data_IF_554290721885
#
_entry.id   IF_554290721885
#
_cell.length_a   1.000
_cell.length_b   1.000
_cell.length_c   1.000
_cell.angle_alpha   90.00
_cell.angle_beta   90.00
_cell.angle_gamma   90.00
#
_symmetry.space_group_name_H-M   'P 1'
#
loop_
_entity.id
_entity.type
_entity.pdbx_description
1 polymer ?
#
# COMPACT_ATOMS: atom_id res chain seq x y z
N UNK A 1 1.51 6.13 -6.86
CA UNK A 1 2.16 5.48 -8.03
C UNK A 1 1.03 6.13 -9.46
N UNK A 2 0.30 5.23 -9.90
CA UNK A 2 -0.45 5.28 -11.49
C UNK A 2 -0.88 6.53 -12.14
N UNK A 3 -1.32 7.24 -10.98
CA UNK A 3 -2.08 8.59 -11.39
C UNK A 3 -1.35 9.95 -11.31
N UNK A 4 0.58 9.75 -10.96
CA UNK A 4 0.76 10.20 -11.19
C UNK A 4 1.79 10.19 -12.38
N UNK A 5 2.08 8.66 -12.63
CA UNK A 5 2.70 8.82 -14.06
C UNK A 5 1.94 8.99 -15.07
N UNK A 6 0.99 8.64 -14.81
CA UNK A 6 -0.27 8.58 -16.35
C UNK A 6 -0.50 10.47 -16.58
N UNK A 7 -0.61 10.84 -15.40
CA UNK A 7 -0.91 12.40 -15.44
C UNK A 7 0.24 13.22 -16.17
N UNK A 8 1.77 12.62 -15.59
CA UNK A 8 2.75 12.86 -16.44
C UNK A 8 2.75 12.72 -17.92
N UNK A 9 2.52 11.40 -18.10
CA UNK A 9 2.26 11.23 -19.61
C UNK A 9 1.80 12.01 -20.39
N UNK A 10 0.06 12.66 -20.11
CA UNK A 10 -0.53 13.98 -20.51
C UNK A 10 0.06 15.37 -20.00
N UNK A 11 1.61 15.15 -19.98
CA UNK A 11 2.47 16.90 -19.46
C UNK A 11 1.69 17.26 -18.17
N UNK A 12 0.73 16.79 -17.74
CA UNK A 12 0.45 17.48 -16.04
C UNK A 12 1.18 17.09 -15.09
N UNK A 13 1.61 17.59 -14.28
CA UNK A 13 2.50 17.64 -13.41
C UNK A 13 1.88 17.81 -11.73
N UNK A 14 0.71 16.54 -11.78
CA UNK A 14 0.15 16.07 -10.34
C UNK A 14 0.96 15.59 -9.40
N UNK A 15 0.87 16.55 -8.12
CA UNK A 15 0.89 15.09 -6.47
C UNK A 15 -0.24 14.44 -6.62
N UNK A 16 -0.13 12.95 -6.61
CA UNK A 16 -0.71 12.31 -6.18
C UNK A 16 -0.90 12.38 -4.61
N UNK A 17 -1.94 12.28 -4.40
CA UNK A 17 -2.18 13.12 -3.05
C UNK A 17 -3.77 13.18 -2.89
N UNK A 18 -4.60 12.65 -2.12
CA UNK A 18 -6.25 12.18 -1.93
C UNK A 18 -6.53 11.97 -0.54
N UNK A 19 -8.16 12.44 -0.31
CA UNK A 19 -8.53 13.09 0.95
C UNK A 19 -8.22 13.03 2.52
N UNK A 20 -8.39 14.46 3.09
CA UNK A 20 -8.70 14.13 4.12
C UNK A 20 -10.38 14.71 4.99
N UNK A 21 -10.88 13.98 5.83
CA UNK A 21 -12.18 15.07 6.37
C UNK A 21 -13.15 14.60 4.99
N UNK A 22 -14.21 15.54 4.99
CA UNK A 22 -14.91 16.15 3.64
C UNK A 22 -14.18 16.68 2.64
N UNK A 23 -12.74 16.46 2.19
CA UNK A 23 -12.40 16.74 0.88
C UNK A 23 -12.70 15.97 -0.71
N UNK A 24 -13.14 16.59 -1.66
CA UNK A 24 -13.11 16.10 -2.74
C UNK A 24 -11.70 15.00 -2.84
N UNK A 25 -12.10 13.82 -3.37
CA UNK A 25 -11.46 12.79 -3.54
C UNK A 25 -11.48 11.53 -5.05
N UNK A 26 -10.29 11.63 -5.51
CA UNK A 26 -10.30 10.95 -6.57
C UNK A 26 -10.15 8.81 -6.02
N UNK A 27 -11.43 8.50 -5.97
CA UNK A 27 -11.08 7.09 -5.81
C UNK A 27 -11.08 6.16 -7.11
N UNK A 28 -9.90 5.41 -6.76
CA UNK A 28 -9.11 4.64 -7.88
C UNK A 28 -8.36 3.56 -7.45
N UNK A 29 -8.45 2.05 -8.21
CA UNK A 29 -8.01 0.86 -7.90
C UNK A 29 -8.46 0.26 -6.25
N UNK A 30 -8.68 -1.20 -6.25
CA UNK A 30 -9.10 -2.22 -5.12
C UNK A 30 -10.67 -1.36 -5.17
N UNK A 31 -11.08 -1.64 -3.98
CA UNK A 31 -12.42 -1.59 -3.23
C UNK A 31 -13.55 -0.71 -2.38
N UNK A 32 -12.78 0.96 -2.86
CA UNK A 32 -12.97 1.44 -2.06
C UNK A 32 -14.46 2.60 -1.81
N UNK A 33 -15.00 2.32 -2.72
CA UNK A 33 -16.30 2.89 -3.22
C UNK A 33 -17.18 3.22 -1.84
N UNK A 34 -17.16 2.49 -0.75
CA UNK A 34 -17.76 3.20 0.16
C UNK A 34 -17.54 4.10 1.30
N UNK A 35 -16.08 4.81 0.58
CA UNK A 35 -15.53 5.89 1.25
C UNK A 35 -15.96 6.76 0.27
N UNK A 36 -16.50 7.24 -0.45
CA UNK A 36 -17.52 8.37 -1.17
C UNK A 36 -18.62 8.86 -0.54
N UNK A 37 -17.95 10.49 -1.05
CA UNK A 37 -18.68 11.64 -0.92
C UNK A 37 -19.33 12.38 -1.67
N UNK A 38 -20.34 13.16 -1.58
CA UNK A 38 -20.44 14.37 -2.31
C UNK A 38 -18.99 15.20 -2.64
N UNK A 39 -19.09 15.57 -4.46
CA UNK A 39 -17.57 16.05 -4.33
C UNK A 39 -16.51 15.14 -5.47
N UNK A 40 -16.75 13.88 -4.51
CA UNK A 40 -15.75 12.86 -5.19
C UNK A 40 -15.70 12.56 -6.73
N UNK A 41 -14.48 11.92 -7.11
CA UNK A 41 -14.97 11.29 -7.85
C UNK A 41 -14.23 9.53 -8.51
N UNK A 42 -14.98 8.97 -9.55
CA UNK A 42 -14.29 7.82 -9.69
C UNK A 42 -13.94 7.20 -10.34
N UNK A 43 -12.55 6.42 -10.48
CA UNK A 43 -11.97 6.24 -11.72
C UNK A 43 -11.66 4.45 -11.47
N UNK A 44 -12.01 3.78 -12.08
CA UNK A 44 -11.68 1.88 -11.85
C UNK A 44 -11.83 1.20 -10.62
N UNK A 45 -11.85 1.95 -9.91
CA UNK A 45 -12.70 1.78 -8.10
C UNK A 45 -13.59 0.12 -8.38
N UNK A 46 -13.84 -0.30 -7.67
CA UNK A 46 -15.25 -1.54 -7.51
C UNK A 46 -15.80 -1.30 -6.17
N UNK A 47 -16.42 -2.20 -5.72
CA UNK A 47 -17.18 -2.18 -4.65
C UNK A 47 -17.03 -3.53 -3.99
N UNK A 48 -16.82 -2.81 -2.40
CA UNK A 48 -16.63 -4.01 -1.13
C UNK A 48 -17.70 -4.76 -0.96
N UNK A 49 -18.37 -5.99 -1.12
CA UNK A 49 -18.85 -7.18 -0.94
C UNK A 49 -19.48 -6.89 0.53
N UNK A 50 -18.43 -6.60 1.34
CA UNK A 50 -18.46 -6.61 3.26
C UNK A 50 -19.19 -5.40 3.45
N UNK A 51 -18.99 -4.01 3.00
CA UNK A 51 -19.53 -2.84 3.47
C UNK A 51 -20.26 -2.19 2.69
N UNK A 52 -21.15 -3.12 2.62
CA UNK A 52 -22.59 -2.63 1.09
C UNK A 52 -23.46 -1.39 1.55
N UNK A 53 -24.06 -0.47 0.91
CA UNK A 53 -25.01 0.51 1.25
C UNK A 53 -24.67 1.85 2.14
N UNK A 54 -24.30 1.81 3.22
CA UNK A 54 -24.65 2.96 4.29
C UNK A 54 -24.13 4.34 4.26
N UNK A 55 -23.50 4.63 3.34
CA UNK A 55 -22.43 5.75 2.72
C UNK A 55 -23.03 6.60 1.84
N UNK A 56 -23.23 5.70 0.51
CA UNK A 56 -23.73 5.40 -0.84
C UNK A 56 -25.11 6.36 -1.44
N UNK A 57 -25.67 5.63 -0.62
CA UNK A 57 -27.38 6.23 -0.21
C UNK A 57 -27.88 7.43 -0.04
N UNK A 58 -27.09 8.02 1.07
CA UNK A 58 -27.12 9.74 1.26
C UNK A 58 -25.72 10.74 0.45
N UNK A 59 -25.13 10.29 -0.79
CA UNK A 59 -24.51 10.68 -1.68
C UNK A 59 -25.21 10.72 -2.57
N UNK A 60 -25.24 11.69 -3.46
CA UNK A 60 -25.54 12.21 -4.99
C UNK A 60 -25.06 12.93 -5.99
N UNK A 61 -23.80 13.22 -5.66
CA UNK A 61 -22.99 14.25 -6.43
C UNK A 61 -21.33 13.67 -6.12
N UNK A 62 -21.64 12.47 -6.95
CA UNK A 62 -20.33 11.86 -7.50
C UNK A 62 -20.23 11.28 -8.89
N UNK A 63 -18.92 11.94 -9.45
CA UNK A 63 -18.51 12.16 -10.73
C UNK A 63 -18.11 10.98 -11.11
N UNK A 64 -18.64 10.02 -12.04
CA UNK A 64 -18.02 8.65 -12.43
C UNK A 64 -17.48 8.33 -13.82
N UNK A 65 -16.36 8.83 -13.74
CA UNK A 65 -15.37 8.60 -14.89
C UNK A 65 -15.37 6.76 -15.68
N UNK A 66 -14.84 5.97 -14.74
CA UNK A 66 -15.06 4.43 -14.67
C UNK A 66 -14.98 3.38 -13.63
N UNK A 67 -15.64 2.39 -13.47
CA UNK A 67 -15.51 1.08 -12.34
C UNK A 67 -14.42 0.32 -12.94
N UNK A 68 -14.34 -0.28 -11.58
CA UNK A 68 -14.01 -2.12 -12.06
C UNK A 68 -14.45 -2.93 -13.28
N UNK A 69 -15.75 -2.42 -12.84
CA UNK A 69 -16.69 -3.64 -13.53
C UNK A 69 -18.30 -3.65 -13.70
N UNK A 70 -18.93 -4.23 -14.40
CA UNK A 70 -20.45 -4.20 -14.36
C UNK A 70 -21.20 -4.40 -13.30
N UNK A 71 -20.80 -5.37 -12.28
CA UNK A 71 -21.38 -5.54 -10.87
C UNK A 71 -21.25 -4.33 -10.43
N UNK A 72 -20.31 -3.46 -9.87
CA UNK A 72 -20.09 -2.08 -9.66
C UNK A 72 -21.37 -1.19 -10.57
N UNK A 73 -20.94 -1.12 -11.50
CA UNK A 73 -21.91 -0.39 -12.10
C UNK A 73 -23.39 -0.40 -11.90
N UNK A 74 -23.64 -1.63 -11.98
CA UNK A 74 -25.32 -2.05 -11.80
C UNK A 74 -25.62 -1.59 -10.40
N UNK A 75 -24.80 -1.94 -9.34
CA UNK A 75 -24.95 -1.04 -7.78
C UNK A 75 -24.83 0.13 -7.71
N UNK A 76 -24.48 0.88 -8.14
CA UNK A 76 -23.92 2.64 -8.66
C UNK A 76 -25.51 3.17 -8.96
N UNK A 77 -25.83 2.71 -10.24
CA UNK A 77 -26.78 2.88 -11.03
C UNK A 77 -27.99 3.04 -10.34
N UNK A 78 -28.08 1.61 -8.97
CA UNK A 78 -29.63 1.55 -8.11
C UNK A 78 -29.81 2.38 -7.20
N UNK A 79 -28.63 3.18 -6.93
CA UNK A 79 -28.57 4.73 -5.76
C UNK A 79 -28.78 6.14 -6.54
N UNK A 80 -29.06 6.07 -8.18
CA UNK A 80 -29.22 6.79 -8.78
C UNK A 80 -27.96 7.79 -9.40
N UNK A 81 -26.87 7.47 -9.15
CA UNK A 81 -26.04 7.59 -10.14
C UNK A 81 -25.65 7.80 -11.14
N UNK A 82 -25.44 8.18 -12.12
CA UNK A 82 -24.98 8.21 -13.72
C UNK A 82 -23.74 7.54 -13.79
N UNK A 83 -23.57 6.41 -14.44
CA UNK A 83 -22.20 5.64 -14.99
C UNK A 83 -22.04 4.65 -16.16
N UNK A 84 -20.86 5.57 -16.92
CA UNK A 84 -21.00 4.96 -17.75
C UNK A 84 -20.18 3.72 -18.10
N UNK A 85 -20.05 2.82 -19.38
CA UNK A 85 -19.80 2.06 -20.14
C UNK A 85 -18.45 1.64 -19.98
N UNK A 86 -17.70 2.05 -19.57
CA UNK A 86 -16.05 2.36 -18.68
C UNK A 86 -15.88 1.43 -17.77
N UNK A 87 -14.72 0.44 -17.82
CA UNK A 87 -14.79 -0.68 -17.13
C UNK A 87 -12.84 -1.01 -17.09
N UNK A 88 -12.69 -2.03 -15.53
CA UNK A 88 -11.11 -1.84 -15.63
C UNK A 88 -11.15 -1.47 -14.19
N UNK A 89 -9.65 -2.17 -13.80
CA UNK A 89 -9.34 -1.97 -12.56
C UNK A 89 -7.46 -1.11 -13.02
N UNK A 90 -6.81 0.05 -12.56
CA UNK A 90 -6.03 0.84 -13.14
C UNK A 90 -5.07 0.12 -12.78
N UNK A 91 -4.31 -0.98 -11.74
CA UNK A 91 -3.28 -1.98 -11.79
C UNK A 91 -2.97 -2.23 -13.31
N UNK A 92 -4.01 -2.58 -14.01
CA UNK A 92 -4.13 -2.96 -15.66
C UNK A 92 -2.84 -1.85 -16.15
N UNK A 93 -2.80 -1.05 -15.65
CA UNK A 93 -1.84 0.15 -16.47
C UNK A 93 -0.52 0.13 -16.28
N UNK A 94 -0.26 -0.73 -15.36
CA UNK A 94 1.22 -0.78 -14.28
C UNK A 94 2.21 -0.90 -14.76
N UNK A 95 1.95 -1.94 -15.40
CA UNK A 95 3.34 -3.05 -16.70
C UNK A 95 3.56 -1.66 -17.69
N UNK A 96 2.56 -1.01 -18.50
CA UNK A 96 2.91 0.27 -19.44
C UNK A 96 3.42 1.18 -19.07
N UNK A 97 3.03 1.65 -17.80
CA UNK A 97 3.33 2.74 -16.94
C UNK A 97 4.97 2.82 -16.80
N UNK A 98 5.26 1.53 -16.39
CA UNK A 98 6.77 1.35 -15.42
C UNK A 98 7.36 0.21 -15.32
N UNK A 99 7.20 0.43 -17.02
CA UNK A 99 8.20 -1.18 -17.84
C UNK A 99 9.59 -0.56 -18.06
N UNK A 100 10.00 0.58 -17.90
CA UNK A 100 11.78 0.43 -17.51
C UNK A 100 11.77 0.65 -16.62
N UNK A 101 11.75 0.58 -15.78
CA UNK A 101 11.80 0.03 -13.89
C UNK A 101 11.62 -1.04 -13.76
N UNK A 102 10.46 -1.66 -14.47
CA UNK A 102 10.15 -3.11 -13.82
C UNK A 102 11.29 -4.02 -14.64
N UNK A 103 11.41 -3.80 -16.00
CA UNK A 103 12.13 -4.18 -16.96
C UNK A 103 14.10 -4.30 -15.98
N UNK A 104 14.07 -3.24 -15.58
CA UNK A 104 15.46 -3.22 -15.02
C UNK A 104 15.53 -3.89 -13.79
N UNK A 105 14.68 -3.65 -12.90
CA UNK A 105 14.62 -4.96 -11.65
C UNK A 105 14.66 -6.23 -12.07
N UNK A 106 13.79 -6.78 -12.87
CA UNK A 106 13.78 -7.99 -13.63
C UNK A 106 15.52 -8.54 -13.69
N UNK A 107 15.95 -7.58 -14.86
CA UNK A 107 17.57 -7.70 -15.05
C UNK A 107 18.18 -7.90 -13.79
N UNK A 108 18.12 -7.36 -12.88
CA UNK A 108 18.69 -7.56 -11.73
C UNK A 108 18.36 -8.49 -10.86
N UNK A 109 17.01 -9.23 -10.76
CA UNK A 109 17.03 -10.35 -10.02
C UNK A 109 17.15 -11.76 -10.97
N UNK A 110 17.01 -11.56 -12.28
CA UNK A 110 17.88 -12.74 -13.23
C UNK A 110 19.56 -12.96 -12.75
N UNK A 111 20.14 -11.31 -12.69
CA UNK A 111 21.70 -11.91 -12.65
C UNK A 111 21.65 -11.97 -11.20
N UNK A 112 21.06 -11.97 -10.20
CA UNK A 112 20.85 -12.58 -8.85
C UNK A 112 20.89 -13.91 -8.55
N UNK A 113 19.88 -14.49 -9.37
CA UNK A 113 19.61 -15.81 -9.78
C UNK A 113 20.47 -17.10 -10.47
N UNK A 114 21.10 -16.13 -11.34
CA UNK A 114 22.84 -17.08 -12.03
C UNK A 114 23.23 -16.89 -11.32
N UNK A 115 24.04 -15.62 -10.62
CA UNK A 115 25.31 -15.44 -9.91
C UNK A 115 25.31 -16.24 -8.41
N UNK A 116 24.27 -16.67 -8.20
CA UNK A 116 23.81 -17.74 -6.50
C UNK A 116 23.61 -19.04 -7.32
N UNK A 117 23.28 -19.61 -8.46
CA UNK A 117 23.23 -20.99 -9.18
C UNK A 117 21.98 -20.99 -8.50
N UNK A 118 20.76 -20.33 -8.69
CA UNK A 118 19.04 -20.60 -8.43
C UNK A 118 18.49 -20.52 -9.11
N UNK A 119 17.67 -21.60 -9.14
CA UNK A 119 16.65 -21.87 -10.37
C UNK A 119 15.73 -20.35 -10.26
N UNK A 120 15.02 -20.37 -11.51
CA UNK A 120 14.05 -18.95 -11.29
C UNK A 120 13.10 -19.66 -11.27
N UNK A 121 12.02 -19.31 -10.19
CA UNK A 121 10.65 -19.65 -9.95
C UNK A 121 10.15 -19.57 -10.81
N UNK A 122 9.28 -20.78 -11.20
CA UNK A 122 8.07 -20.73 -12.70
C UNK A 122 7.03 -20.39 -12.05
N UNK A 123 6.48 -20.25 -10.97
CA UNK A 123 5.27 -19.74 -10.24
C UNK A 123 5.33 -18.82 -9.19
N UNK A 124 4.82 -17.44 -9.36
CA UNK A 124 4.58 -16.64 -8.45
C UNK A 124 3.66 -16.74 -7.76
N UNK A 125 2.94 -16.88 -6.41
CA UNK A 125 2.11 -16.91 -5.41
C UNK A 125 2.16 -15.90 -4.54
N UNK A 126 0.78 -14.88 -4.63
CA UNK A 126 0.50 -13.96 -4.13
C UNK A 126 -0.81 -13.84 -3.32
N UNK A 127 -0.82 -13.85 -1.94
CA UNK A 127 -1.85 -14.48 -1.21
C UNK A 127 -3.11 -12.63 -0.96
N UNK A 128 -3.72 -12.64 -0.82
CA UNK A 128 -4.56 -11.29 -0.04
C UNK A 128 -3.99 -10.83 1.27
N UNK A 129 -3.97 -9.74 1.11
CA UNK A 129 -3.31 -9.34 2.93
C UNK A 129 -3.95 -9.64 3.48
N UNK A 130 -5.18 -9.90 3.76
CA UNK A 130 -6.52 -10.79 5.01
C UNK A 130 -5.66 -11.69 5.27
N UNK A 131 -4.92 -13.21 4.23
CA UNK A 131 -5.12 -13.84 4.26
C UNK A 131 -3.55 -14.43 4.63
N UNK A 132 -2.61 -12.74 4.11
CA UNK A 132 -1.04 -13.12 4.20
C UNK A 132 -0.21 -13.57 5.48
N UNK A 133 -0.99 -13.21 6.84
CA UNK A 133 -0.66 -13.99 8.30
C UNK A 133 -1.20 -14.91 8.63
N UNK A 134 -1.75 -16.03 7.71
CA UNK A 134 -2.15 -16.68 7.84
C UNK A 134 -1.70 -18.07 6.54
N UNK A 135 -1.01 -17.29 6.00
CA UNK A 135 0.35 -18.06 5.42
C UNK A 135 1.46 -18.22 6.20
N UNK A 136 1.47 -18.47 6.86
CA UNK A 136 2.55 -19.35 7.50
C UNK A 136 3.25 -20.87 7.01
N UNK A 137 4.58 -21.20 6.97
CA UNK A 137 5.38 -22.01 6.46
C UNK A 137 4.82 -23.44 7.13
N UNK A 138 4.42 -23.06 8.10
CA UNK A 138 4.00 -24.10 9.04
C UNK A 138 2.38 -25.33 8.51
N UNK A 139 2.14 -24.83 7.63
CA UNK A 139 0.58 -25.61 7.01
C UNK A 139 0.17 -26.19 5.48
N UNK A 140 1.28 -24.96 4.74
CA UNK A 140 1.16 -25.22 2.92
C UNK A 140 2.66 -25.06 2.69
N UNK A 141 3.24 -26.32 2.36
CA UNK A 141 4.53 -26.31 1.57
C UNK A 141 4.39 -26.07 0.03
N UNK A 142 4.58 -24.80 -0.48
CA UNK A 142 4.91 -24.83 -1.92
C UNK A 142 6.14 -25.73 -2.20
N UNK A 143 5.71 -25.74 -3.61
CA UNK A 143 6.82 -26.63 -4.17
C UNK A 143 7.94 -25.85 -4.54
N UNK A 144 8.73 -26.54 -4.72
CA UNK A 144 10.50 -25.52 -4.78
C UNK A 144 10.60 -24.62 -6.28
N UNK A 145 9.66 -24.61 -6.86
CA UNK A 145 9.96 -24.10 -8.00
C UNK A 145 8.40 -22.91 -7.92
N UNK A 146 7.78 -23.09 -6.66
CA UNK A 146 7.62 -21.67 -6.54
C UNK A 146 8.01 -20.52 -6.12
N UNK A 147 7.97 -19.12 -5.95
CA UNK A 147 8.03 -18.14 -4.97
C UNK A 147 6.86 -17.29 -4.21
N UNK A 148 7.00 -17.59 -3.45
CA UNK A 148 5.58 -16.46 -2.23
C UNK A 148 5.79 -15.59 -2.30
N UNK A 149 5.40 -14.50 -2.86
CA UNK A 149 5.64 -12.94 -2.91
C UNK A 149 4.48 -12.43 -1.63
N UNK A 150 5.07 -11.46 -0.62
CA UNK A 150 4.14 -10.45 0.01
C UNK A 150 3.36 -9.35 -0.76
N UNK A 151 2.15 -9.39 -0.60
CA UNK A 151 1.35 -8.32 -1.36
C UNK A 151 1.66 -6.47 -1.15
N UNK A 152 2.19 -6.66 0.43
CA UNK A 152 3.00 -5.24 0.65
C UNK A 152 4.38 -4.91 -0.31
N UNK A 153 4.85 -6.04 -0.63
CA UNK A 153 6.57 -5.59 -1.49
C UNK A 153 5.69 -4.13 -2.44
N UNK A 154 7.19 -3.91 -2.98
CA UNK A 154 7.16 -2.23 -3.99
C UNK A 154 6.55 -3.00 -5.12
N UNK A 155 5.34 -2.22 -5.90
CA UNK A 155 4.82 -2.83 -6.55
C UNK A 155 5.86 -3.12 -8.26
N UNK A 156 7.00 -2.40 -8.46
CA UNK A 156 7.45 -2.40 -9.35
C UNK A 156 8.54 -3.78 -9.19
N UNK A 157 8.94 -4.30 -7.97
CA UNK A 157 9.63 -5.39 -7.51
C UNK A 157 8.53 -6.83 -7.75
N UNK A 158 7.04 -6.75 -7.50
CA UNK A 158 6.10 -7.50 -7.49
C UNK A 158 6.01 -7.48 -9.01
N UNK A 159 5.98 -6.84 -9.75
CA UNK A 159 5.56 -6.35 -11.55
C UNK A 159 7.14 -7.50 -12.09
N UNK A 160 7.95 -7.52 -11.33
CA UNK A 160 9.43 -8.02 -11.65
C UNK A 160 9.33 -9.96 -11.85
N UNK A 161 9.63 -9.68 -10.44
CA UNK A 161 9.37 -11.51 -10.42
C UNK A 161 8.38 -11.73 -11.43
N UNK A 162 6.95 -11.55 -11.65
CA UNK A 162 5.72 -11.92 -11.85
C UNK A 162 6.23 -12.06 -13.72
N UNK A 163 7.17 -11.15 -14.39
CA UNK A 163 7.78 -10.88 -15.33
C UNK A 163 8.41 -12.39 -15.76
N UNK A 164 9.24 -12.53 -14.62
CA UNK A 164 10.40 -13.22 -15.12
C UNK A 164 9.65 -14.70 -14.69
N UNK A 165 8.54 -14.71 -14.08
CA UNK A 165 7.57 -16.32 -13.71
C UNK A 165 7.15 -16.51 -15.09
N UNK A 166 6.33 -18.07 -14.93
CA UNK A 166 5.90 -18.48 -16.26
C UNK A 166 4.09 -18.60 -16.00
N UNK A 167 4.15 -18.65 -14.68
CA UNK A 167 2.10 -18.25 -14.20
C UNK A 167 2.20 -17.92 -12.88
N UNK A 168 1.21 -17.10 -12.84
CA UNK A 168 1.04 -16.38 -11.30
C UNK A 168 0.17 -16.82 -10.82
N UNK A 169 -0.41 -17.54 -9.41
CA UNK A 169 -1.27 -18.55 -8.53
C UNK A 169 -1.69 -17.33 -7.29
N UNK A 170 -3.04 -16.43 -7.30
CA UNK A 170 -3.26 -15.41 -6.39
C UNK A 170 -4.46 -15.55 -5.44
N UNK A 171 -4.58 -14.59 -4.86
CA UNK A 171 -5.99 -14.79 -4.15
C UNK A 171 -5.91 -13.32 -3.73
N UNK A 172 -4.92 -12.60 -4.28
CA UNK A 172 -5.03 -10.90 -4.29
C UNK A 172 -5.52 -10.87 -5.31
N UNK A 173 -6.51 -9.85 -5.24
CA UNK A 173 -7.38 -9.15 -6.88
C UNK A 173 -5.90 -8.78 -7.80
N UNK A 174 -5.49 -7.48 -7.12
CA UNK A 174 -4.03 -7.35 -7.52
C UNK A 174 -3.17 -7.95 -8.10
N UNK A 175 -2.93 -9.54 -7.68
CA UNK A 175 -2.04 -10.10 -8.31
C UNK A 175 -2.14 -10.63 -9.35
N UNK A 176 -3.87 -10.99 -9.92
CA UNK A 176 -4.29 -11.71 -10.95
C UNK A 176 -4.40 -9.79 -12.16
N UNK A 177 -4.25 -8.73 -11.43
CA UNK A 177 -4.48 -7.33 -12.52
C UNK A 177 -3.15 -7.38 -12.98
N UNK A 178 -2.20 -7.76 -11.77
CA UNK A 178 -0.71 -7.47 -12.39
C UNK A 178 0.17 -8.94 -13.27
N UNK A 179 -0.80 -9.70 -13.22
CA UNK A 179 -0.42 -10.99 -13.90
C UNK A 179 -0.97 -11.04 -15.58
N UNK A 180 -2.24 -10.12 -15.77
CA UNK A 180 -2.70 -9.73 -16.75
C UNK A 180 -2.07 -8.33 -17.79
N UNK A 181 -1.74 -7.93 -16.82
CA UNK A 181 -0.77 -6.79 -17.30
C UNK A 181 0.97 -7.03 -17.88
N UNK A 182 0.94 -8.20 -17.35
CA UNK A 182 2.45 -8.77 -17.76
C UNK A 182 2.01 -9.99 -18.99
N UNK A 183 0.85 -10.02 -19.33
CA UNK A 183 0.48 -10.86 -20.19
C UNK A 183 1.11 -12.41 -19.65
N UNK A 184 0.79 -12.74 -18.59
CA UNK A 184 1.28 -13.67 -17.49
C UNK A 184 -0.12 -14.92 -17.21
N UNK A 185 -0.15 -16.22 -17.85
CA UNK A 185 -1.23 -17.12 -16.69
C UNK A 185 -1.38 -16.53 -15.77
N UNK A 186 -2.64 -16.78 -15.06
CA UNK A 186 -2.74 -16.84 -13.84
C UNK A 186 -3.88 -18.18 -13.14
N UNK A 187 -4.10 -17.99 -11.66
CA UNK A 187 -4.58 -19.22 -11.21
C UNK A 187 -5.27 -18.37 -10.11
N UNK A 188 -6.82 -17.78 -9.73
CA UNK A 188 -7.88 -17.62 -9.25
C UNK A 188 -7.88 -18.74 -7.99
N UNK A 189 -7.12 -17.80 -6.87
CA UNK A 189 -6.70 -19.07 -5.50
C UNK A 189 -7.48 -18.20 -4.30
N UNK A 190 -8.48 -19.05 -3.83
CA UNK A 190 -9.24 -18.93 -2.37
C UNK A 190 -8.57 -17.94 -1.33
N UNK A 191 -9.07 -16.86 -1.16
CA UNK A 191 -9.05 -16.22 -0.03
C UNK A 191 -9.59 -16.72 0.96
N UNK A 192 -9.07 -16.40 1.74
CA UNK A 192 -10.04 -16.93 3.14
C UNK A 192 -11.11 -15.69 4.14
N UNK A 193 -10.43 -14.35 3.56
CA UNK A 193 -11.35 -13.34 4.21
C UNK A 193 -12.16 -12.66 3.01
N UNK A 194 -11.87 -12.52 1.63
CA UNK A 194 -12.58 -12.14 0.95
C UNK A 194 -13.75 -12.62 -0.03
N UNK A 195 -14.73 -11.90 -0.06
CA UNK A 195 -15.84 -12.04 -1.07
C UNK A 195 -15.80 -12.54 -3.02
N UNK A 196 -16.07 -12.96 -3.33
CA UNK A 196 -16.08 -13.63 -4.65
C UNK A 196 -16.22 -12.39 -5.57
N UNK A 197 -17.11 -11.37 -5.16
CA UNK A 197 -17.69 -10.61 -5.65
C UNK A 197 -16.69 -9.39 -6.58
N UNK A 198 -15.36 -9.36 -5.91
CA UNK A 198 -14.38 -8.55 -6.26
C UNK A 198 -13.84 -8.96 -7.81
N UNK A 199 -13.24 -10.34 -7.58
CA UNK A 199 -13.34 -11.11 -8.68
C UNK A 199 -14.22 -10.84 -9.90
N UNK A 200 -15.53 -11.63 -9.89
CA UNK A 200 -16.50 -12.06 -10.82
C UNK A 200 -16.53 -9.82 -11.47
N UNK A 201 -16.58 -9.44 -10.43
CA UNK A 201 -17.15 -7.68 -10.78
C UNK A 201 -15.52 -7.88 -11.97
N UNK A 202 -14.58 -7.93 -11.77
CA UNK A 202 -13.21 -7.81 -12.34
C UNK A 202 -13.23 -8.47 -13.76
N UNK A 203 -13.58 -10.00 -13.55
CA UNK A 203 -13.32 -10.47 -14.88
C UNK A 203 -14.72 -10.65 -15.57
N UNK A 204 -15.56 -9.91 -15.25
CA UNK A 204 -16.91 -9.71 -16.32
C UNK A 204 -16.67 -7.56 -16.67
N UNK A 205 -15.83 -7.17 -15.68
CA UNK A 205 -15.04 -5.93 -15.93
C UNK A 205 -14.31 -5.80 -17.20
N UNK A 206 -13.82 -7.25 -17.50
CA UNK A 206 -12.66 -7.20 -18.75
C UNK A 206 -13.47 -8.50 -19.76
N UNK A 207 -14.78 -8.25 -20.19
CA UNK A 207 -15.05 -9.50 -20.58
C UNK A 207 -15.01 -10.77 -20.66
N UNK A 208 -14.52 -11.56 -19.34
CA UNK A 208 -14.18 -12.88 -19.52
C UNK A 208 -15.35 -13.30 -17.82
N UNK A 209 -15.59 -14.05 -18.22
CA UNK A 209 -16.44 -14.96 -17.52
C UNK A 209 -15.51 -15.16 -16.13
N UNK A 210 -16.00 -15.60 -14.59
CA UNK A 210 -15.33 -15.79 -13.71
C UNK A 210 -14.34 -17.17 -13.75
N UNK A 211 -13.27 -17.30 -13.47
CA UNK A 211 -13.00 -18.72 -13.27
C UNK A 211 -13.51 -19.46 -12.02
N UNK A 212 -13.91 -20.53 -11.88
CA UNK A 212 -13.59 -21.40 -10.78
C UNK A 212 -12.63 -21.42 -9.90
N UNK A 213 -12.70 -21.07 -8.30
CA UNK A 213 -11.80 -20.80 -7.57
C UNK A 213 -11.16 -21.97 -6.49
N UNK A 214 -9.86 -22.00 -6.95
CA UNK A 214 -8.80 -22.90 -6.36
C UNK A 214 -8.35 -22.69 -5.30
N UNK A 215 -8.99 -23.87 -4.02
CA UNK A 215 -8.97 -24.19 -2.76
C UNK A 215 -7.64 -24.49 -1.96
N UNK A 216 -6.78 -25.51 -3.00
CA UNK A 216 -5.14 -26.42 -2.14
C UNK A 216 -4.29 -25.96 -3.58
N UNK A 217 -2.88 -26.31 -2.97
CA UNK A 217 -1.86 -25.88 -3.65
C UNK A 217 -1.71 -26.70 -4.81
N UNK A 218 -2.17 -27.81 -4.40
CA UNK A 218 -2.27 -29.29 -5.35
C UNK A 218 -3.05 -29.09 -6.19
N UNK A 219 -4.55 -28.87 -6.34
CA UNK A 219 -5.53 -28.13 -6.99
C UNK A 219 -5.01 -26.91 -8.32
N UNK A 220 -4.05 -25.91 -7.59
CA UNK A 220 -3.28 -24.85 -8.44
C UNK A 220 -1.77 -25.56 -9.56
N UNK A 221 -1.52 -26.98 -9.07
CA UNK A 221 -0.61 -27.50 -9.95
C UNK A 221 -1.57 -27.91 -10.97
N UNK A 222 -2.59 -28.35 -11.46
CA UNK A 222 -3.37 -29.27 -12.36
C UNK A 222 -3.93 -28.12 -13.39
N UNK A 223 -3.30 -26.76 -13.04
CA UNK A 223 -3.89 -25.73 -14.06
C UNK A 223 -5.20 -25.57 -14.69
N UNK A 224 -6.19 -25.37 -13.83
CA UNK A 224 -7.51 -24.26 -13.90
C UNK A 224 -6.21 -22.80 -13.92
N UNK A 225 -5.83 -22.17 -15.50
CA UNK A 225 -5.89 -20.83 -15.89
C UNK A 225 -7.05 -20.13 -15.81
N UNK A 226 -6.93 -18.40 -15.69
CA UNK A 226 -8.08 -17.80 -15.75
C UNK A 226 -8.38 -17.03 -17.23
N UNK A 227 -8.92 -17.15 -17.57
CA UNK A 227 -9.35 -16.67 -19.56
C UNK A 227 -7.97 -15.50 -19.17
N UNK A 228 -7.70 -15.59 -20.38
CA UNK A 228 -6.39 -14.97 -21.13
C UNK A 228 -7.41 -13.08 -21.10
N UNK A 229 -6.72 -11.96 -20.92
CA UNK A 229 -6.77 -10.85 -20.78
C UNK A 229 -6.77 -10.39 -22.05
N UNK A 230 -7.26 -9.93 -23.24
CA UNK A 230 -7.51 -9.82 -24.18
C UNK A 230 -8.01 -8.15 -24.58
N UNK A 231 -8.36 -7.19 -23.34
CA UNK A 231 -9.18 -6.37 -23.71
C UNK A 231 -8.30 -5.25 -23.90
N UNK A 232 -8.61 -4.02 -24.98
CA UNK A 232 -7.84 -2.64 -24.73
C UNK A 232 -7.97 -1.59 -23.18
N UNK A 233 -6.70 -1.35 -22.71
CA UNK A 233 -6.82 -0.40 -21.55
C UNK A 233 -6.98 1.21 -22.00
N UNK A 234 -6.76 1.23 -23.65
CA UNK A 234 -7.42 2.49 -23.43
C UNK A 234 -8.56 3.28 -23.58
N UNK A 235 -9.89 2.94 -23.01
CA UNK A 235 -11.08 3.07 -22.33
C UNK A 235 -10.66 3.87 -21.16
N UNK A 236 -9.68 2.81 -20.59
CA UNK A 236 -9.28 3.29 -18.91
C UNK A 236 -8.92 4.58 -18.99
N UNK A 237 -7.95 4.78 -20.39
CA UNK A 237 -6.72 5.81 -20.07
C UNK A 237 -7.67 7.22 -20.80
N UNK A 238 -8.57 6.66 -21.68
CA UNK A 238 -9.60 8.14 -22.05
C UNK A 238 -10.49 8.62 -20.72
N UNK A 239 -10.88 7.64 -20.26
CA UNK A 239 -11.51 7.65 -18.85
C UNK A 239 -11.12 8.52 -17.88
N UNK A 240 -9.66 8.13 -18.10
CA UNK A 240 -8.42 9.48 -16.56
C UNK A 240 -9.24 10.51 -16.74
N UNK A 241 -9.56 11.13 -15.55
CA UNK A 241 -10.24 12.48 -15.33
C UNK A 241 -9.59 13.80 -15.76
N UNK A 242 -8.05 13.79 -16.79
CA UNK A 242 -7.66 14.23 -16.80
C UNK A 242 -8.00 14.76 -18.52
N UNK A 243 -8.60 14.05 -19.18
CA UNK A 243 -8.68 14.12 -20.38
C UNK A 243 -9.54 14.50 -21.25
N UNK A 244 -10.08 15.72 -20.86
CA UNK A 244 -11.57 16.57 -21.06
C UNK A 244 -11.15 17.94 -20.51
N UNK A 245 -12.64 18.60 -20.53
CA UNK A 245 -12.70 20.29 -20.24
C UNK A 245 -12.53 20.51 -18.57
N UNK A 246 -12.15 19.33 -18.03
CA UNK A 246 -11.52 19.94 -16.60
C UNK A 246 -10.34 20.73 -16.30
N UNK A 247 -10.89 21.47 -15.71
CA UNK A 247 -9.63 22.39 -15.44
C UNK A 247 -8.97 21.99 -13.73
N UNK A 248 -7.86 21.17 -14.14
CA UNK A 248 -7.59 21.09 -12.73
C UNK A 248 -6.14 21.69 -12.07
N UNK A 249 -6.46 22.79 -13.19
CA UNK A 249 -5.52 24.25 -12.65
C UNK A 249 -6.50 24.53 -10.99
N UNK A 250 -7.85 24.29 -11.02
CA UNK A 250 -8.80 24.52 -10.17
C UNK A 250 -8.88 23.39 -9.40
N UNK A 251 -8.69 22.27 -9.39
CA UNK A 251 -9.20 21.13 -8.64
C UNK A 251 -7.92 20.47 -8.67
N UNK A 252 -7.87 20.56 -7.05
CA UNK A 252 -6.65 19.68 -5.97
C UNK A 252 -7.36 18.64 -4.85
N UNK A 253 -6.12 17.26 -5.54
CA UNK A 253 -6.80 16.35 -4.77
C UNK A 253 -5.62 16.54 -3.61
N UNK A 254 -5.85 16.00 -2.28
CA UNK A 254 -4.82 16.52 -1.24
C UNK A 254 -5.52 14.84 0.36
N UNK A 255 -4.90 14.35 0.82
CA UNK A 255 -3.26 14.00 1.02
C UNK A 255 -2.44 14.49 1.39
N UNK A 256 -2.33 13.89 2.49
CA UNK A 256 -1.17 14.53 3.66
C UNK A 256 -0.83 12.92 3.97
N UNK A 257 0.50 12.42 3.44
CA UNK A 257 1.77 12.20 4.24
C UNK A 257 1.92 13.75 5.22
N UNK A 258 1.69 14.10 6.65
CA UNK A 258 1.17 15.27 6.98
C UNK A 258 2.83 16.16 7.19
N UNK A 259 2.53 17.51 6.80
CA UNK A 259 3.09 18.22 6.68
C UNK A 259 3.81 18.85 7.88
N UNK A 260 5.53 18.80 8.26
CA UNK A 260 5.94 19.21 9.08
C UNK A 260 6.86 20.38 8.81
N UNK A 261 7.24 21.05 9.96
CA UNK A 261 7.87 22.85 9.49
C UNK A 261 8.91 22.69 10.03
N UNK A 262 10.17 22.78 9.09
CA UNK A 262 11.38 23.06 9.55
C UNK A 262 11.78 23.75 11.22
N UNK A 263 12.46 23.60 11.50
CA UNK A 263 12.40 24.15 13.06
C UNK A 263 11.31 24.64 14.32
N UNK A 264 10.15 23.24 13.84
CA UNK A 264 9.41 23.18 14.97
C UNK A 264 9.15 22.04 15.36
N UNK A 265 8.83 21.55 16.76
CA UNK A 265 8.36 20.47 17.49
C UNK A 265 6.80 20.27 17.77
N UNK A 266 6.78 19.21 17.60
CA UNK A 266 5.18 18.65 17.53
C UNK A 266 5.32 17.77 18.72
N UNK A 267 4.49 17.65 19.39
CA UNK A 267 3.98 16.94 21.33
C UNK A 267 2.50 15.92 20.61
N UNK A 268 2.82 14.85 20.92
CA UNK A 268 1.68 14.06 20.72
C UNK A 268 0.60 14.26 21.86
N UNK A 269 0.88 15.05 22.81
CA UNK A 269 -0.51 15.31 23.89
C UNK A 269 -1.51 16.86 23.29
N UNK A 270 -0.39 17.53 22.06
CA UNK A 270 -0.91 18.55 22.03
C UNK A 270 -1.40 18.42 20.62
N UNK A 271 -1.97 17.48 19.54
CA UNK A 271 -3.02 17.55 18.58
C UNK A 271 -4.26 16.08 18.32
N UNK A 272 -4.95 16.17 18.10
CA UNK A 272 -6.41 15.63 18.44
C UNK A 272 -6.12 13.96 17.68
N UNK A 273 -5.06 14.27 16.51
CA UNK A 273 -4.90 12.97 15.53
C UNK A 273 -3.77 12.93 15.12
N UNK A 274 -3.04 11.49 15.28
CA UNK A 274 -1.72 11.45 14.84
C UNK A 274 -1.54 10.36 13.94
N UNK A 275 -2.62 9.70 13.88
CA UNK A 275 -2.74 8.23 12.94
C UNK A 275 -2.28 8.70 11.16
N UNK A 276 -2.03 9.64 10.96
CA UNK A 276 -1.43 10.57 10.03
C UNK A 276 -0.21 10.31 9.53
N UNK A 277 0.62 10.94 10.89
CA UNK A 277 2.21 10.89 11.10
C UNK A 277 2.63 9.29 11.41
N UNK A 278 1.99 8.82 12.41
CA UNK A 278 1.99 7.73 12.74
C UNK A 278 1.13 6.28 12.12
N UNK A 279 1.51 5.73 10.75
CA UNK A 279 1.23 4.90 10.09
C UNK A 279 1.15 3.50 10.87
N UNK A 280 0.29 2.24 10.06
CA UNK A 280 0.65 0.68 10.59
C UNK A 280 1.81 0.41 11.81
N UNK A 281 2.03 -0.45 12.27
CA UNK A 281 2.92 -0.19 13.88
C UNK A 281 2.75 0.27 15.11
N UNK A 282 2.18 1.27 15.25
CA UNK A 282 2.23 2.38 16.08
C UNK A 282 0.88 2.15 17.35
N UNK A 283 0.51 2.79 18.07
CA UNK A 283 -0.57 2.54 18.87
C UNK A 283 -1.44 4.09 18.55
N UNK A 284 -2.58 3.69 18.75
CA UNK A 284 -3.12 5.13 18.92
C UNK A 284 -2.47 6.16 20.50
N UNK A 285 -2.49 7.05 20.10
CA UNK A 285 -2.04 8.35 21.33
C UNK A 285 -2.80 7.60 22.18
N UNK A 286 -2.19 7.89 23.85
CA UNK A 286 -2.93 7.67 24.65
C UNK A 286 -1.61 8.86 25.98
N UNK A 287 -2.50 9.63 26.49
CA UNK A 287 -1.54 10.09 28.06
C UNK A 287 -0.28 10.95 27.44
N UNK A 288 -0.33 11.55 25.83
CA UNK A 288 0.68 11.98 24.62
C UNK A 288 1.54 11.18 24.68
N UNK A 289 1.72 9.99 24.59
CA UNK A 289 2.53 9.05 23.58
C UNK A 289 1.66 8.06 22.78
N UNK A 290 2.40 7.18 22.02
CA UNK A 290 2.66 6.11 21.10
C UNK A 290 3.18 5.10 20.95
N UNK A 291 3.15 4.21 21.61
CA UNK A 291 3.68 3.07 21.66
C UNK A 291 3.77 2.02 20.14
N UNK A 292 4.81 1.52 19.73
CA UNK A 292 5.21 0.38 18.88
C UNK A 292 4.62 -0.39 19.36
N UNK A 293 3.50 -1.13 18.65
CA UNK A 293 3.12 -2.72 19.39
C UNK A 293 3.28 -3.37 17.92
N UNK A 294 4.23 -3.81 17.28
CA UNK A 294 4.87 -4.75 16.79
C UNK A 294 6.45 -4.82 16.42
N UNK A 295 7.35 -5.57 16.15
CA UNK A 295 8.52 -5.50 15.50
C UNK A 295 9.03 -4.35 14.71
N UNK A 296 7.64 -3.77 13.86
CA UNK A 296 7.85 -2.58 12.75
C UNK A 296 6.84 -1.77 13.18
N UNK A 297 7.54 -0.24 12.59
CA UNK A 297 6.08 0.56 13.01
C UNK A 297 6.54 1.88 11.97
N UNK A 298 5.84 2.61 11.12
CA UNK A 298 6.02 3.28 10.26
C UNK A 298 5.42 4.75 10.43
N UNK A 299 6.92 5.71 10.19
CA UNK A 299 6.26 7.36 10.18
C UNK A 299 6.22 7.57 8.96
N UNK A 300 5.21 8.56 8.18
CA UNK A 300 5.57 9.18 7.08
C UNK A 300 4.93 10.66 6.90
N UNK A 301 5.78 11.39 6.14
CA UNK A 301 5.42 13.30 6.44
C UNK A 301 6.03 13.77 5.03
N UNK A 302 5.59 14.83 5.31
CA UNK A 302 6.41 16.04 3.90
C UNK A 302 6.51 17.08 4.82
N UNK A 303 7.69 17.51 3.77
CA UNK A 303 8.24 18.81 4.23
C UNK A 303 7.02 20.45 3.88
N UNK A 304 7.59 21.12 4.97
CA UNK A 304 6.16 22.35 4.39
C UNK A 304 6.58 23.53 3.56
N UNK A 305 8.48 23.06 3.21
CA UNK A 305 9.13 24.31 2.65
C UNK A 305 9.90 22.91 1.38
N UNK A 306 9.69 23.95 0.19
CA UNK A 306 10.95 23.08 -1.14
C UNK A 306 12.05 23.44 -0.55
N UNK A 307 12.90 22.26 -0.26
CA UNK A 307 14.02 22.67 0.20
C UNK A 307 14.79 22.37 -1.29
N UNK A 308 15.75 22.93 -1.07
CA UNK A 308 16.77 23.16 -2.36
C UNK A 308 17.99 21.90 -1.91
N UNK A 309 18.36 21.17 -3.03
CA UNK A 309 19.58 20.74 -3.13
C UNK A 309 20.97 20.18 -2.18
N UNK A 310 21.08 21.29 -1.00
CA UNK A 310 22.52 21.39 -0.70
C UNK A 310 21.93 21.45 1.09
N UNK A 311 20.81 21.24 1.54
CA UNK A 311 20.15 21.53 3.40
C UNK A 311 20.75 20.35 3.62
N UNK A 312 21.15 20.18 4.50
CA UNK A 312 21.01 18.76 5.29
C UNK A 312 20.36 18.39 6.33
N UNK A 313 18.86 17.87 6.67
CA UNK A 313 17.41 17.75 7.41
C UNK A 313 17.75 16.35 8.11
N UNK A 314 17.58 16.91 9.62
CA UNK A 314 17.47 15.56 10.41
C UNK A 314 16.46 15.28 11.13
N UNK A 315 15.24 14.12 10.64
CA UNK A 315 13.89 13.82 11.63
C UNK A 315 14.42 13.56 13.08
N UNK A 316 13.67 13.93 13.90
CA UNK A 316 13.94 13.88 15.33
C UNK A 316 12.81 13.16 16.13
N UNK A 317 12.70 12.57 16.37
CA UNK A 317 11.81 11.90 17.39
C UNK A 317 12.06 11.79 19.06
N UNK A 318 11.39 11.59 20.12
CA UNK A 318 11.93 11.56 21.61
C UNK A 318 11.31 9.98 22.04
N UNK A 319 11.36 9.31 22.39
CA UNK A 319 11.80 7.94 22.71
C UNK A 319 12.08 7.71 23.48
N UNK A 320 11.12 6.43 24.27
CA UNK A 320 11.50 6.07 25.43
C UNK A 320 11.09 4.56 25.55
N UNK A 321 11.47 3.71 26.92
CA UNK A 321 11.00 2.11 26.45
C UNK A 321 10.35 1.89 27.65
N UNK A 322 9.71 0.58 27.94
CA UNK A 322 9.62 0.02 29.53
C UNK A 322 10.80 -0.11 30.16
N UNK A 323 10.54 0.03 31.47
CA UNK A 323 11.62 0.19 32.59
C UNK A 323 12.25 -1.54 32.88
N UNK A 324 11.24 -2.12 32.22
CA UNK A 324 11.68 -4.22 32.29
C UNK A 324 11.23 -4.73 30.85
N UNK A 325 11.92 -5.66 30.33
CA UNK A 325 12.32 -5.96 29.11
C UNK A 325 12.77 -6.96 28.79
N UNK A 326 13.00 -7.60 27.41
CA UNK A 326 14.14 -8.41 27.15
C UNK A 326 15.24 -7.33 26.70
N UNK A 327 16.65 -7.87 27.38
CA UNK A 327 17.91 -7.17 27.29
C UNK A 327 17.87 -6.09 28.16
N UNK A 328 19.00 -5.40 28.46
CA UNK A 328 19.23 -3.87 29.04
C UNK A 328 18.19 -2.46 28.15
N UNK A 329 18.20 -3.17 27.07
CA UNK A 329 18.18 -1.47 25.77
C UNK A 329 17.38 -2.64 24.99
N UNK A 330 16.28 -1.69 24.17
CA UNK A 330 15.69 -1.42 22.65
C UNK A 330 16.80 -0.50 21.86
N UNK A 331 16.37 -1.98 20.55
CA UNK A 331 17.59 -1.05 19.59
C UNK A 331 16.56 -1.35 18.70
N UNK A 332 16.95 0.32 18.26
CA UNK A 332 15.91 1.14 17.09
C UNK A 332 16.63 1.12 15.99
N UNK A 333 16.41 0.45 14.65
CA UNK A 333 16.88 0.72 13.33
C UNK A 333 16.16 1.20 12.64
N UNK A 334 16.15 2.53 11.69
CA UNK A 334 15.46 3.07 11.23
C UNK A 334 16.17 2.83 9.34
N UNK A 335 14.96 2.79 8.76
CA UNK A 335 15.29 2.64 7.26
C UNK A 335 14.37 3.39 6.79
N UNK A 336 14.85 4.13 5.59
CA UNK A 336 14.24 4.94 4.25
C UNK A 336 14.86 4.25 3.34
N UNK A 337 13.65 4.33 2.08
CA UNK A 337 13.89 3.40 0.64
C UNK A 337 14.85 2.32 0.96
N UNK A 338 14.08 1.56 1.82
CA UNK A 338 14.87 -0.08 2.27
C UNK A 338 16.08 -0.25 2.32
N UNK A 339 16.85 0.93 2.68
CA UNK A 339 18.28 1.03 3.21
C UNK A 339 17.87 1.64 4.83
N UNK A 340 19.26 1.11 5.37
CA UNK A 340 19.30 1.40 7.02
C UNK A 340 19.86 3.26 6.98
N UNK A 341 19.50 4.13 7.40
CA UNK A 341 19.68 5.29 7.33
C UNK A 341 20.07 6.23 9.16
N UNK A 342 19.53 5.36 10.02
CA UNK A 342 19.56 5.38 11.43
C UNK A 342 19.87 4.22 12.31
N UNK A 343 20.31 4.38 13.59
CA UNK A 343 20.32 3.28 14.60
C UNK A 343 20.61 3.69 15.85
N UNK A 344 19.53 3.58 17.05
CA UNK A 344 19.26 4.04 18.17
C UNK A 344 19.23 3.03 19.16
N UNK A 345 20.17 3.15 20.04
CA UNK A 345 19.98 2.21 21.62
C UNK A 345 19.38 3.23 22.40
N UNK A 346 18.20 2.42 22.97
CA UNK A 346 17.47 3.50 24.34
C UNK A 346 17.59 2.34 25.53
N UNK A 347 18.20 2.13 26.87
CA UNK A 347 18.67 1.92 27.71
C UNK A 347 17.72 1.35 28.24
N UNK A 348 16.85 0.70 28.78
CA UNK A 348 15.64 0.50 29.97
C UNK A 348 15.60 1.17 31.29
N UNK A 349 14.42 1.89 31.47
CA UNK A 349 14.71 2.66 32.35
C UNK A 349 15.33 3.56 32.75
N UNK A 350 15.99 4.16 31.39
CA UNK A 350 16.58 5.77 31.60
C UNK A 350 15.45 7.00 30.88
N UNK A 351 15.87 8.06 30.54
CA UNK A 351 14.99 8.73 30.55
C UNK A 351 14.91 9.25 28.62
N UNK A 352 13.60 9.66 28.19
CA UNK A 352 13.25 9.56 26.73
C UNK A 352 14.65 10.07 26.46
N UNK A 353 15.17 9.85 25.23
CA UNK A 353 16.46 10.55 24.00
C UNK A 353 15.48 10.68 22.70
N UNK A 354 16.56 11.66 22.25
CA UNK A 354 16.08 11.94 20.53
C UNK A 354 16.81 11.05 20.02
N UNK A 355 15.72 10.39 18.96
CA UNK A 355 15.99 9.28 18.29
C UNK A 355 16.15 10.37 16.37
N UNK A 356 17.90 10.17 16.63
CA UNK A 356 17.92 11.22 14.86
C UNK A 356 18.06 10.50 13.81
N UNK A 357 17.76 10.63 13.11
CA UNK A 357 17.74 10.05 11.05
C UNK A 357 17.76 11.19 9.99
N UNK A 358 19.02 11.04 9.82
CA UNK A 358 19.17 11.93 8.69
C UNK A 358 18.40 11.47 7.50
N UNK A 359 17.86 12.57 6.56
CA UNK A 359 17.07 12.69 5.73
C UNK A 359 18.10 13.38 4.02
N UNK A 360 17.82 11.86 3.66
CA UNK A 360 18.13 12.29 2.51
C UNK A 360 17.19 12.61 1.49
N UNK A 361 17.48 14.07 0.82
CA UNK A 361 16.74 14.39 0.07
C UNK A 361 17.11 13.79 -1.71
N UNK A 362 16.39 13.54 -2.05
CA UNK A 362 16.15 13.51 -3.71
C UNK A 362 15.07 14.81 -4.44
N UNK A 363 15.48 14.41 -5.89
CA UNK A 363 15.50 15.43 -6.68
C UNK A 363 14.17 15.82 -7.00
N UNK A 364 13.08 15.88 -6.26
CA UNK A 364 11.55 16.17 -6.09
C UNK A 364 10.55 16.96 -4.96
N UNK A 365 10.85 15.86 -4.27
CA UNK A 365 9.13 16.45 -3.65
C UNK A 365 9.01 16.25 -1.96
N UNK A 366 10.56 16.16 -1.21
CA UNK A 366 10.27 16.68 0.08
C UNK A 366 9.56 15.40 1.02
N UNK A 367 8.92 14.34 0.31
CA UNK A 367 8.15 13.36 1.08
C UNK A 367 8.81 12.39 1.68
N UNK A 368 8.71 11.59 2.33
CA UNK A 368 9.43 10.35 3.59
C UNK A 368 8.34 9.45 3.89
N UNK A 369 9.20 8.20 3.78
CA UNK A 369 8.24 7.26 4.23
C UNK A 369 9.21 6.78 5.55
N UNK A 370 9.97 6.72 6.33
CA UNK A 370 10.68 5.56 7.44
C UNK A 370 10.08 4.86 7.94
N UNK A 371 10.74 3.26 8.13
CA UNK A 371 10.85 2.46 8.66
C UNK A 371 11.04 1.83 9.93
N UNK A 372 10.94 2.13 11.11
CA UNK A 372 11.45 1.78 12.41
C UNK A 372 11.27 0.29 12.73
N UNK A 373 12.62 -0.33 12.92
CA UNK A 373 12.09 -1.96 13.41
C UNK A 373 12.72 -2.11 15.18
N UNK A 374 12.38 -2.64 15.33
CA UNK A 374 12.90 -2.24 16.87
C UNK A 374 13.02 -4.43 16.90
N UNK A 375 14.58 -4.10 17.72
CA UNK A 375 15.23 -5.70 18.23
C UNK A 375 14.87 -6.65 19.28
N UNK A 376 14.33 -6.16 20.15
CA UNK A 376 14.07 -5.93 21.71
C UNK A 376 12.78 -6.31 21.90
N UNK A 377 11.55 -6.26 21.23
CA UNK A 377 10.50 -5.22 22.23
C UNK A 377 10.03 -6.71 22.78
N UNK A 378 9.42 -6.26 24.02
CA UNK A 378 8.68 -7.07 25.22
C UNK A 378 7.39 -6.68 25.59
N UNK A 379 6.78 -7.90 26.21
CA UNK A 379 5.43 -7.75 26.53
C UNK A 379 5.46 -7.49 27.69
N UNK A 380 4.62 -6.48 28.34
CA UNK A 380 4.86 -5.73 29.60
C UNK A 380 3.61 -6.99 30.69
N UNK A 381 2.87 -8.08 30.11
CA UNK A 381 2.43 -9.46 30.84
C UNK A 381 3.63 -9.94 31.32
N UNK A 382 4.85 -9.84 30.68
CA UNK A 382 6.01 -11.32 30.41
C UNK A 382 6.72 -10.33 32.37
N UNK A 383 6.71 -9.07 32.63
CA UNK A 383 7.26 -8.70 33.48
C UNK A 383 6.54 -7.99 34.58
N UNK A 384 4.95 -7.47 34.50
CA UNK A 384 4.12 -6.95 35.25
C UNK A 384 2.68 -8.03 35.51
N UNK A 385 2.63 -8.81 34.76
CA UNK A 385 1.64 -10.00 34.63
C UNK A 385 0.29 -8.68 34.74
N UNK A 386 0.09 -8.20 33.70
CA UNK A 386 -0.53 -7.35 33.49
C UNK A 386 -1.90 -7.49 32.48
N UNK A 387 -1.44 -8.60 31.68
CA UNK A 387 -2.08 -9.37 30.58
C UNK A 387 -1.89 -8.89 29.46
N UNK A 388 -1.51 -7.81 28.86
CA UNK A 388 -1.04 -6.90 27.69
C UNK A 388 0.75 -7.90 26.82
N UNK A 389 -0.21 -8.39 26.10
CA UNK A 389 0.65 -9.19 25.52
C UNK A 389 1.20 -8.74 23.98
N UNK A 390 1.10 -7.53 24.16
CA UNK A 390 1.60 -6.93 22.74
C UNK A 390 3.25 -6.44 22.77
N UNK A 391 3.85 -7.08 21.41
CA UNK A 391 5.46 -6.45 21.67
C UNK A 391 5.83 -5.19 21.99
N UNK A 392 5.66 -4.65 22.22
CA UNK A 392 6.07 -3.29 23.16
C UNK A 392 8.00 -3.03 22.95
N UNK A 393 7.97 -2.13 21.83
CA UNK A 393 9.99 -2.06 21.56
C UNK A 393 9.83 -0.37 22.37
N UNK A 394 9.46 0.74 21.92
CA UNK A 394 9.77 1.63 22.50
C UNK A 394 8.10 3.05 22.01
N UNK A 395 8.02 3.73 23.25
CA UNK A 395 7.43 4.89 23.49
C UNK A 395 7.83 5.88 22.28
N UNK A 396 6.82 7.14 21.82
CA UNK A 396 7.36 8.27 21.15
C UNK A 396 5.92 8.90 21.87
N UNK A 397 6.77 10.51 22.33
CA UNK A 397 6.00 11.89 22.67
C UNK A 397 6.57 13.10 21.51
N UNK A 398 7.09 13.40 21.02
CA UNK A 398 7.43 14.29 20.43
C UNK A 398 8.39 14.09 18.63
N UNK A 399 7.78 15.32 17.82
CA UNK A 399 8.39 14.65 16.37
C UNK A 399 9.43 16.31 16.13
N UNK A 400 10.12 16.27 15.35
CA UNK A 400 10.84 17.53 14.65
C UNK A 400 11.64 16.85 13.60
N UNK A 401 11.55 18.43 12.60
CA UNK A 401 12.61 18.28 12.02
C UNK A 401 13.63 19.80 12.13
N UNK A 402 15.24 19.15 11.76
CA UNK A 402 16.43 20.29 12.01
C UNK A 402 16.97 20.39 11.03
N UNK A 403 17.66 21.35 10.45
CA UNK A 403 18.62 21.72 9.23
C UNK A 403 18.68 22.89 8.92
#
# INVERSE_FOLDING_TARGET
MIVKKLASKFGVSVDVVAAQGSQNKLLSVGSILHEAINGDEVWGSGINGKCWARNLESQKEIEVHSVRGPVTRKAMLQYGFEVPESYGDPGLLFSFLYDNEISKKALLLDAFYEKHGLARPKVVFIPNINDERFYFPEREVLPEDWLYLSPTLDPVEIAAHIRLSQRVVSSSLHGLVFADAEGKPATLFKSRFETILKYEDYFEGTDRSCPAVIETVGQAIDQVNVPEFKGSVEALIQSFPLSGEVDLSSKKYITKHPVIEIGRQYNLADCDDYSEILKGGWSKVWNGSSWSTEKRARIAFSLAERVKEKKSLTFSLLAGTLHKGHGNYEKIRVSSNGRIVSTAVLKRGDEAQWVKVPLELSDGNGEFELTFSFENPSAPDEYLGNGDKRLLGAWISSVQIEG
#
